data_IF_656810338290
#
_entry.id   IF_656810338290
#
_cell.length_a   1.000
_cell.length_b   1.000
_cell.length_c   1.000
_cell.angle_alpha   90.00
_cell.angle_beta   90.00
_cell.angle_gamma   90.00
#
_symmetry.space_group_name_H-M   'P 1'
#
loop_
_entity.id
_entity.type
_entity.pdbx_description
1 polymer ?
#
# COMPACT_ATOMS: atom_id res chain seq x y z
N UNK A 1 -24.87 9.61 4.16
CA UNK A 1 -24.07 10.15 5.01
C UNK A 1 -22.81 10.17 4.63
N UNK A 2 -22.16 9.05 4.82
CA UNK A 2 -20.73 8.65 4.89
C UNK A 2 -19.81 9.16 3.38
N UNK A 3 -21.08 9.39 2.23
CA UNK A 3 -20.23 9.58 1.17
C UNK A 3 -20.17 11.29 0.62
N UNK A 4 -21.03 12.18 1.63
CA UNK A 4 -21.24 13.53 1.16
C UNK A 4 -19.49 13.76 2.43
N UNK A 5 -19.65 12.92 3.44
CA UNK A 5 -18.32 13.14 4.21
C UNK A 5 -17.10 13.19 3.70
N UNK A 6 -16.84 11.73 2.88
CA UNK A 6 -15.87 11.67 2.12
C UNK A 6 -15.42 12.42 1.35
N UNK A 7 -16.42 13.22 0.27
CA UNK A 7 -16.30 14.53 -0.30
C UNK A 7 -15.50 15.41 0.04
N UNK A 8 -16.22 16.17 1.14
CA UNK A 8 -15.99 17.25 2.03
C UNK A 8 -14.55 16.78 2.59
N UNK A 9 -13.97 15.52 2.84
CA UNK A 9 -12.54 15.62 3.42
C UNK A 9 -11.68 15.61 2.31
N UNK A 10 -11.91 15.31 0.83
CA UNK A 10 -11.30 15.52 -0.05
C UNK A 10 -11.35 17.00 -0.94
N UNK A 11 -11.97 17.71 -0.59
CA UNK A 11 -12.37 18.82 -0.94
C UNK A 11 -11.25 19.63 -0.12
N UNK A 12 -11.47 19.47 1.33
CA UNK A 12 -10.53 20.15 2.59
C UNK A 12 -9.22 19.92 2.35
N UNK A 13 -9.23 18.65 1.63
CA UNK A 13 -7.40 18.19 1.58
C UNK A 13 -6.79 19.06 0.31
N UNK A 14 -7.97 19.76 -0.58
CA UNK A 14 -7.20 20.16 -1.43
C UNK A 14 -7.53 19.64 -3.19
N UNK A 15 -7.96 17.95 -2.83
CA UNK A 15 -7.54 17.28 -3.80
C UNK A 15 -8.53 17.12 -4.97
N UNK A 16 -9.55 17.47 -4.65
CA UNK A 16 -10.97 18.23 -5.76
C UNK A 16 -10.30 19.62 -6.49
N UNK A 17 -10.55 19.02 -7.72
CA UNK A 17 -10.71 20.85 -8.51
C UNK A 17 -11.95 21.42 -8.81
N UNK A 18 -12.93 22.06 -8.61
CA UNK A 18 -13.93 23.12 -8.94
C UNK A 18 -14.59 22.58 -9.74
N UNK A 19 -15.46 21.89 -10.65
CA UNK A 19 -16.05 22.01 -11.85
C UNK A 19 -15.76 23.05 -13.09
N UNK A 20 -15.95 24.22 -12.03
CA UNK A 20 -16.07 25.40 -13.28
C UNK A 20 -14.42 25.88 -13.40
N UNK A 21 -13.19 25.20 -12.42
CA UNK A 21 -12.40 25.84 -12.89
C UNK A 21 -11.31 24.79 -13.48
N UNK A 22 -12.10 23.34 -13.65
CA UNK A 22 -11.29 22.39 -14.10
C UNK A 22 -11.32 22.05 -15.51
N UNK A 23 -9.53 21.95 -15.83
CA UNK A 23 -8.91 21.77 -17.04
C UNK A 23 -8.98 20.56 -17.57
N UNK A 24 -9.34 20.03 -19.10
CA UNK A 24 -9.11 18.53 -19.37
C UNK A 24 -7.83 18.00 -18.25
N UNK A 25 -8.19 16.80 -18.14
CA UNK A 25 -7.55 15.89 -17.29
C UNK A 25 -7.40 15.94 -15.22
N UNK A 26 -7.71 17.47 -15.19
CA UNK A 26 -8.21 17.97 -14.03
C UNK A 26 -9.55 17.13 -13.32
N UNK A 27 -9.11 16.29 -12.09
CA UNK A 27 -10.30 15.10 -11.48
C UNK A 27 -11.32 16.46 -10.44
N UNK A 28 -12.96 16.03 -11.51
CA UNK A 28 -13.90 16.71 -10.77
C UNK A 28 -14.11 16.08 -9.60
N UNK A 29 -15.21 16.83 -8.63
CA UNK A 29 -16.10 15.56 -7.48
C UNK A 29 -17.27 15.14 -8.73
N UNK A 30 -17.82 14.98 -9.61
CA UNK A 30 -18.05 14.39 -10.66
C UNK A 30 -18.06 12.95 -10.83
N UNK A 31 -16.11 12.92 -11.13
CA UNK A 31 -15.68 12.25 -11.33
C UNK A 31 -15.16 10.87 -10.28
N UNK A 32 -14.65 11.66 -9.20
CA UNK A 32 -14.96 11.08 -8.13
C UNK A 32 -15.97 10.71 -7.45
N UNK A 33 -17.24 10.96 -7.91
CA UNK A 33 -18.39 10.14 -7.74
C UNK A 33 -18.50 8.67 -8.75
N UNK A 34 -18.66 8.95 -9.46
CA UNK A 34 -18.46 7.67 -10.51
C UNK A 34 -17.80 6.60 -10.25
N UNK A 35 -16.49 7.25 -9.82
CA UNK A 35 -15.40 6.01 -9.27
C UNK A 35 -15.91 5.55 -7.83
N UNK A 36 -16.53 6.35 -6.78
CA UNK A 36 -16.86 6.15 -5.43
C UNK A 36 -17.83 4.75 -5.77
N UNK A 37 -18.53 4.61 -6.80
CA UNK A 37 -19.60 3.85 -6.98
C UNK A 37 -19.10 2.53 -7.31
N UNK A 38 -17.64 2.37 -7.63
CA UNK A 38 -17.16 1.34 -8.08
C UNK A 38 -15.84 0.84 -7.19
N UNK A 39 -15.67 1.61 -6.14
CA UNK A 39 -15.03 0.63 -5.28
C UNK A 39 -13.29 1.20 -5.46
N UNK A 40 -12.85 1.69 -6.08
CA UNK A 40 -11.55 2.14 -6.59
C UNK A 40 -10.96 3.14 -6.02
N UNK A 41 -11.12 3.17 -4.94
CA UNK A 41 -10.54 4.12 -3.63
C UNK A 41 -9.02 4.18 -4.39
N UNK A 42 -8.41 3.10 -4.50
CA UNK A 42 -7.02 3.09 -4.27
C UNK A 42 -6.09 3.88 -5.74
N UNK A 43 -7.18 3.54 -6.69
CA UNK A 43 -6.70 4.32 -7.49
C UNK A 43 -7.43 5.45 -8.02
N UNK A 44 -8.27 5.91 -7.11
CA UNK A 44 -8.41 7.62 -7.37
C UNK A 44 -7.60 8.26 -6.51
N UNK A 45 -7.62 7.94 -5.12
CA UNK A 45 -6.61 8.49 -3.90
C UNK A 45 -5.08 8.64 -4.71
N UNK A 46 -4.48 7.15 -5.24
CA UNK A 46 -3.28 7.59 -5.92
C UNK A 46 -3.22 8.48 -7.29
N UNK A 47 -4.55 9.20 -7.89
CA UNK A 47 -4.35 10.17 -8.67
C UNK A 47 -4.69 11.31 -8.53
N UNK A 48 -5.16 11.36 -7.18
CA UNK A 48 -5.56 12.91 -6.58
C UNK A 48 -4.29 12.75 -5.29
N UNK A 49 -3.46 12.35 -5.26
CA UNK A 49 -2.03 12.49 -4.67
C UNK A 49 -0.97 13.16 -5.83
N UNK A 50 -0.99 12.30 -6.95
CA UNK A 50 0.02 12.79 -8.12
C UNK A 50 -0.50 13.89 -8.47
N UNK A 51 -1.81 14.09 -8.78
CA UNK A 51 -2.31 15.55 -9.12
C UNK A 51 -1.87 17.07 -8.09
N UNK A 52 -2.01 16.52 -7.05
CA UNK A 52 -1.55 17.67 -5.64
C UNK A 52 -0.86 17.93 -5.90
N UNK A 53 0.68 17.04 -6.22
CA UNK A 53 1.92 17.73 -6.79
C UNK A 53 2.68 18.22 -5.07
N UNK A 54 2.17 17.52 -3.69
CA UNK A 54 2.47 18.13 -2.69
C UNK A 54 2.66 16.92 -1.68
N UNK A 55 2.82 17.49 -0.32
CA UNK A 55 3.76 16.61 0.89
C UNK A 55 2.52 15.49 1.07
N UNK A 56 3.24 14.36 1.32
CA UNK A 56 1.89 12.91 1.73
C UNK A 56 1.03 13.95 2.89
N UNK A 57 -0.15 12.79 2.20
CA UNK A 57 -1.44 13.78 3.20
C UNK A 57 -0.92 12.94 4.54
N UNK A 58 -1.72 13.60 5.96
CA UNK A 58 -1.42 13.00 7.24
C UNK A 58 -1.96 12.25 7.68
N UNK A 59 -1.71 11.37 8.25
CA UNK A 59 -2.58 10.59 9.17
C UNK A 59 -4.05 10.66 9.82
N UNK A 60 -4.13 11.81 10.04
CA UNK A 60 -5.69 12.22 10.64
C UNK A 60 -6.59 12.27 9.58
N UNK A 61 -5.97 12.84 7.90
CA UNK A 61 -7.32 12.95 7.07
C UNK A 61 -7.57 11.34 6.70
N UNK A 62 -6.38 10.36 6.74
CA UNK A 62 -6.56 8.92 6.19
C UNK A 62 -7.29 8.06 7.40
N UNK A 63 -6.85 8.29 8.62
CA UNK A 63 -7.74 7.94 9.79
C UNK A 63 -9.80 8.47 10.07
N UNK A 64 -9.65 9.72 9.45
CA UNK A 64 -11.29 10.25 8.95
C UNK A 64 -11.78 9.49 8.01
N UNK A 65 -11.02 9.48 6.65
CA UNK A 65 -11.65 8.98 5.13
C UNK A 65 -12.07 7.76 5.39
N UNK A 66 -11.28 6.87 6.18
CA UNK A 66 -11.51 5.60 6.74
C UNK A 66 -12.87 5.48 7.49
N UNK A 67 -13.19 6.02 8.21
CA UNK A 67 -14.38 6.29 9.11
C UNK A 67 -15.40 6.61 8.09
N UNK A 68 -15.20 7.51 7.23
CA UNK A 68 -16.29 8.38 6.22
C UNK A 68 -16.95 6.81 5.46
N UNK A 69 -15.81 5.85 4.40
CA UNK A 69 -15.82 5.39 3.74
C UNK A 69 -16.15 3.96 4.26
N UNK A 70 -15.85 3.54 5.67
CA UNK A 70 -16.64 2.41 6.56
C UNK A 70 -18.15 2.09 6.29
N UNK A 71 -18.62 4.11 6.80
CA UNK A 71 -19.99 3.66 6.20
C UNK A 71 -20.83 3.35 5.42
N UNK A 72 -19.93 3.25 4.19
CA UNK A 72 -20.35 3.15 3.27
C UNK A 72 -20.42 1.60 2.32
N UNK A 73 -19.79 0.68 3.86
CA UNK A 73 -19.83 -0.62 3.26
C UNK A 73 -18.73 -0.96 2.15
N UNK A 74 -18.00 -0.20 2.21
CA UNK A 74 -16.66 -0.28 1.04
C UNK A 74 -15.20 -0.98 1.50
N UNK A 75 -15.54 -2.56 1.62
CA UNK A 75 -14.37 -3.10 2.77
C UNK A 75 -12.98 -3.09 2.17
N UNK A 76 -12.96 -2.87 1.00
CA UNK A 76 -11.54 -2.82 0.12
C UNK A 76 -11.03 -1.19 0.49
N UNK A 77 -11.89 -0.52 0.25
CA UNK A 77 -11.66 1.41 0.26
C UNK A 77 -11.65 1.59 1.88
N UNK A 78 -12.05 0.86 2.64
CA UNK A 78 -11.51 1.01 4.09
C UNK A 78 -10.26 0.32 4.59
N UNK A 79 -10.01 -0.57 4.19
CA UNK A 79 -8.59 -1.34 3.90
C UNK A 79 -7.33 -0.53 3.97
N UNK A 80 -8.11 0.38 2.70
CA UNK A 80 -6.91 0.93 1.72
C UNK A 80 -6.51 2.24 2.88
N UNK A 81 -7.31 3.14 3.01
CA UNK A 81 -7.42 4.00 4.17
C UNK A 81 -6.67 3.77 5.61
N UNK A 82 -7.28 2.37 5.86
CA UNK A 82 -6.33 2.24 7.00
C UNK A 82 -4.79 1.74 7.12
N UNK A 83 -4.42 1.42 5.66
CA UNK A 83 -3.28 0.93 5.33
C UNK A 83 -1.97 2.64 4.87
N UNK A 84 -2.74 3.75 4.11
CA UNK A 84 -2.50 4.83 4.42
C UNK A 84 -2.12 5.30 5.09
N UNK A 85 -2.85 5.27 6.28
CA UNK A 85 -3.03 5.58 7.64
C UNK A 85 -1.80 5.19 8.67
N UNK A 86 -1.42 4.07 8.23
CA UNK A 86 -0.21 3.42 8.69
C UNK A 86 0.92 3.61 8.30
N UNK A 87 1.35 3.69 6.73
CA UNK A 87 2.02 4.53 6.23
C UNK A 87 2.79 5.84 6.56
N UNK A 88 1.79 6.49 6.52
CA UNK A 88 1.52 7.71 6.91
C UNK A 88 2.62 7.75 8.21
N UNK A 89 2.01 7.14 9.05
CA UNK A 89 2.52 7.33 10.62
C UNK A 89 3.73 6.83 10.77
N UNK A 90 4.26 5.52 10.34
CA UNK A 90 5.30 4.54 10.62
C UNK A 90 6.62 4.30 9.13
N UNK A 91 5.99 5.06 8.02
CA UNK A 91 6.84 5.44 6.67
C UNK A 91 6.59 3.84 5.99
N UNK A 92 6.94 3.36 5.13
CA UNK A 92 6.47 1.99 4.21
C UNK A 92 7.54 1.93 3.30
N UNK A 93 7.22 1.18 2.40
CA UNK A 93 8.72 0.25 1.33
C UNK A 93 7.51 -0.07 0.31
N UNK A 94 7.85 0.44 -0.86
CA UNK A 94 7.10 0.30 -1.99
C UNK A 94 8.61 -0.24 -3.26
N UNK A 95 7.69 -1.70 -3.20
CA UNK A 95 8.74 -2.57 -3.88
C UNK A 95 8.18 -3.10 -5.51
N UNK A 96 8.64 -4.03 -6.20
CA UNK A 96 8.59 -4.72 -6.84
C UNK A 96 8.50 -6.05 -6.32
N UNK A 97 7.69 -7.28 -6.26
CA UNK A 97 7.63 -7.99 -5.84
C UNK A 97 7.27 -9.29 -7.01
N UNK A 98 8.28 -10.55 -6.98
CA UNK A 98 8.33 -11.70 -7.91
C UNK A 98 8.34 -12.94 -7.25
N UNK A 99 7.40 -13.89 -7.20
CA UNK A 99 6.78 -15.10 -6.32
C UNK A 99 7.42 -15.86 -7.37
N UNK A 100 8.19 -16.74 -6.39
CA UNK A 100 8.60 -17.78 -7.34
C UNK A 100 7.46 -18.76 -7.49
N UNK A 101 7.79 -19.96 -8.86
CA UNK A 101 6.65 -20.70 -9.40
C UNK A 101 6.55 -21.69 -7.94
N UNK A 102 4.97 -22.06 -8.59
CA UNK A 102 4.76 -23.57 -7.26
C UNK A 102 5.47 -24.47 -7.59
N UNK A 103 6.07 -24.82 -9.04
CA UNK A 103 7.22 -25.95 -9.11
C UNK A 103 8.93 -25.87 -8.68
N UNK A 104 8.73 -24.58 -8.26
CA UNK A 104 10.33 -24.12 -8.25
C UNK A 104 10.32 -24.54 -6.64
N UNK A 105 11.35 -25.35 -5.98
CA UNK A 105 11.96 -25.84 -5.01
C UNK A 105 11.05 -26.44 -3.88
N UNK A 106 9.72 -26.69 -3.86
CA UNK A 106 8.95 -27.17 -3.30
C UNK A 106 8.33 -25.82 -2.11
N UNK A 107 8.61 -24.89 -2.48
CA UNK A 107 8.14 -23.82 -1.72
C UNK A 107 7.81 -22.54 -2.26
N UNK A 108 7.42 -22.77 -3.76
CA UNK A 108 6.23 -21.39 -4.42
C UNK A 108 4.95 -21.37 -3.81
N UNK A 109 4.56 -20.44 -3.68
CA UNK A 109 2.56 -20.72 -2.91
C UNK A 109 2.03 -21.21 -4.28
N UNK A 110 1.31 -22.08 -3.65
CA UNK A 110 -0.26 -22.60 -4.96
C UNK A 110 -1.46 -21.96 -4.79
N UNK A 111 -0.95 -20.80 -3.62
CA UNK A 111 -2.26 -20.01 -3.40
C UNK A 111 -2.05 -18.49 -4.31
N UNK A 112 -3.16 -17.71 -4.33
CA UNK A 112 -2.78 -16.26 -4.58
C UNK A 112 -2.43 -15.74 -3.65
N UNK A 113 -1.24 -14.52 -3.61
CA UNK A 113 -1.31 -13.41 -2.04
C UNK A 113 -2.83 -12.60 -2.47
N UNK A 114 -2.87 -12.43 -1.41
CA UNK A 114 -4.39 -11.39 -0.97
C UNK A 114 -3.99 -9.99 -1.31
N UNK A 115 -4.50 -9.18 -2.13
CA UNK A 115 -4.06 -7.73 -2.15
C UNK A 115 -4.13 -6.90 -0.93
N UNK A 116 -5.47 -7.14 0.00
CA UNK A 116 -5.53 -6.56 0.61
C UNK A 116 -4.69 -5.69 1.92
N UNK A 117 -3.51 -6.23 2.26
CA UNK A 117 -2.71 -5.71 3.34
C UNK A 117 -2.97 -7.04 4.57
N UNK A 118 -3.65 -8.38 4.34
CA UNK A 118 -3.69 -9.14 5.32
C UNK A 118 -2.61 -10.12 5.39
N UNK A 119 -1.85 -10.31 4.19
CA UNK A 119 -0.56 -11.19 4.13
C UNK A 119 0.46 -10.08 5.51
N UNK A 120 1.11 -11.26 5.97
CA UNK A 120 2.16 -10.91 6.83
C UNK A 120 3.64 -11.83 7.03
N UNK A 121 4.27 -11.41 5.87
CA UNK A 121 5.59 -12.84 5.63
C UNK A 121 6.48 -12.58 6.36
N UNK A 122 7.58 -12.74 6.69
CA UNK A 122 9.04 -12.40 6.96
C UNK A 122 9.59 -12.03 5.92
N UNK A 123 10.96 -11.68 6.44
CA UNK A 123 11.17 -11.51 4.86
C UNK A 123 13.26 -11.10 5.61
N UNK A 124 13.80 -11.79 4.51
CA UNK A 124 15.27 -11.38 4.61
C UNK A 124 15.69 -10.20 4.30
N UNK A 125 15.73 -8.98 5.07
CA UNK A 125 16.64 -7.85 4.83
C UNK A 125 18.11 -7.57 4.75
N UNK A 126 19.10 -8.81 4.43
CA UNK A 126 20.46 -8.44 4.80
C UNK A 126 20.69 -8.65 6.34
N UNK A 127 19.80 -8.18 7.45
CA UNK A 127 19.68 -8.17 8.55
C UNK A 127 20.59 -9.46 9.53
N UNK A 128 21.25 -9.45 10.09
CA UNK A 128 22.02 -10.72 11.07
C UNK A 128 21.37 -10.23 12.38
N UNK A 129 21.50 -11.69 13.25
CA UNK A 129 21.05 -12.24 14.56
C UNK A 129 21.96 -12.36 15.27
N UNK A 130 22.67 -12.12 16.80
CA UNK A 130 23.58 -12.29 17.19
C UNK A 130 24.47 -13.75 16.59
N UNK A 131 23.62 -14.44 16.48
CA UNK A 131 24.08 -16.03 16.24
C UNK A 131 24.93 -16.19 14.59
N UNK A 132 24.58 -15.13 14.34
CA UNK A 132 25.18 -15.06 13.13
C UNK A 132 24.19 -15.16 11.75
N UNK A 133 23.15 -16.07 11.96
CA UNK A 133 21.84 -16.26 11.08
C UNK A 133 21.23 -14.90 10.78
N UNK A 134 20.28 -15.18 9.34
CA UNK A 134 19.32 -13.91 8.64
C UNK A 134 18.05 -13.92 9.97
N UNK A 135 18.50 -12.12 10.70
CA UNK A 135 17.61 -11.57 11.25
C UNK A 135 16.14 -11.99 10.36
N UNK A 136 14.84 -12.80 10.75
CA UNK A 136 14.03 -12.33 10.05
C UNK A 136 12.74 -11.59 10.15
N UNK A 137 12.68 -10.19 9.88
CA UNK A 137 11.47 -9.09 9.64
C UNK A 137 9.84 -9.44 9.20
N UNK A 138 9.32 -8.61 10.02
CA UNK A 138 7.93 -8.56 9.68
C UNK A 138 7.44 -7.98 9.45
N UNK A 139 6.65 -7.48 7.94
CA UNK A 139 6.03 -6.81 6.71
C UNK A 139 4.65 -7.15 6.36
N UNK A 140 3.77 -6.71 6.99
CA UNK A 140 2.35 -6.55 6.00
C UNK A 140 2.34 -6.32 4.60
N UNK A 141 1.90 -7.05 3.77
CA UNK A 141 1.92 -6.37 2.23
C UNK A 141 0.65 -6.60 2.26
N UNK A 142 0.45 -5.12 1.24
CA UNK A 142 -0.64 -4.65 0.09
C UNK A 142 -0.01 -4.86 -1.57
N UNK A 143 -0.84 -5.56 -2.21
CA UNK A 143 -0.54 -5.47 -3.69
C UNK A 143 -1.66 -4.37 -4.59
N UNK A 144 -0.40 -3.35 -4.80
CA UNK A 144 -1.24 -2.23 -5.86
C UNK A 144 -1.85 -2.90 -6.85
N UNK A 145 -3.09 -1.85 -6.89
CA UNK A 145 -3.78 -2.11 -8.13
C UNK A 145 -4.60 -3.53 -8.48
N UNK A 146 -3.83 -4.56 -7.45
CA UNK A 146 -4.48 -6.15 -7.80
C UNK A 146 -5.36 -6.29 -6.47
N UNK A 147 -6.55 -7.36 -6.72
CA UNK A 147 -7.14 -7.74 -5.60
C UNK A 147 -6.19 -9.03 -5.16
N UNK A 148 -4.88 -9.52 -6.01
CA UNK A 148 -4.42 -10.01 -5.72
C UNK A 148 -3.02 -11.12 -6.49
N UNK A 149 -1.96 -11.20 -6.45
CA UNK A 149 -1.02 -11.67 -6.95
C UNK A 149 -1.12 -13.07 -7.14
N UNK A 150 -1.23 -13.84 -8.61
CA UNK A 150 -0.97 -15.26 -8.49
C UNK A 150 0.21 -15.80 -8.27
N UNK A 151 -0.09 -16.74 -8.22
CA UNK A 151 1.33 -17.79 -7.74
C UNK A 151 2.33 -17.97 -9.19
N UNK A 152 3.77 -17.44 -8.98
CA UNK A 152 4.42 -17.23 -9.91
C UNK A 152 4.27 -16.08 -10.50
N UNK A 153 3.91 -14.97 -9.96
CA UNK A 153 3.34 -13.49 -10.62
C UNK A 153 4.05 -12.34 -9.74
N UNK A 154 3.86 -11.21 -10.56
CA UNK A 154 4.62 -9.84 -10.51
C UNK A 154 3.63 -9.00 -10.18
N UNK A 155 4.34 -8.33 -8.79
CA UNK A 155 3.00 -6.87 -9.20
C UNK A 155 4.14 -5.93 -8.23
N UNK A 156 3.24 -4.73 -8.02
CA UNK A 156 3.90 -3.90 -6.81
C UNK A 156 3.48 -3.68 -5.91
N UNK A 157 4.01 -3.73 -4.49
CA UNK A 157 3.65 -4.02 -3.34
C UNK A 157 3.97 -2.92 -2.53
N UNK A 158 3.07 -2.94 -1.75
CA UNK A 158 3.45 -1.67 -0.45
C UNK A 158 3.76 -2.77 0.92
N UNK A 159 5.32 -2.40 1.14
CA UNK A 159 4.97 -2.82 2.64
C UNK A 159 5.30 -2.25 3.81
N UNK A 160 4.22 -2.53 4.97
CA UNK A 160 4.13 -2.08 6.44
C UNK A 160 5.00 -2.67 7.43
N UNK A 161 6.30 -2.17 7.38
CA UNK A 161 7.13 -2.84 8.62
C UNK A 161 6.52 -2.96 9.86
N UNK A 162 6.63 -4.33 10.73
CA UNK A 162 6.06 -4.20 12.10
C UNK A 162 7.17 -3.51 13.08
N UNK A 163 8.45 -3.74 12.82
CA UNK A 163 9.59 -2.77 13.41
C UNK A 163 9.67 -1.79 12.56
N UNK A 164 9.63 -0.63 11.99
CA UNK A 164 10.44 0.35 10.98
C UNK A 164 11.69 0.74 11.37
N UNK A 165 12.51 0.41 12.46
CA UNK A 165 13.69 0.74 12.97
C UNK A 165 14.70 -0.44 11.92
N UNK A 166 14.03 -1.47 12.19
CA UNK A 166 15.20 -2.70 11.63
C UNK A 166 15.23 -2.23 9.47
N UNK A 167 14.38 -1.77 9.06
CA UNK A 167 14.49 -1.06 7.90
C UNK A 167 14.41 -0.33 7.08
N UNK A 168 15.25 0.76 8.07
CA UNK A 168 15.97 2.27 7.83
C UNK A 168 16.89 1.93 6.82
N UNK A 169 17.93 0.77 6.77
CA UNK A 169 19.18 0.66 6.30
C UNK A 169 19.21 0.87 4.49
N UNK A 170 17.50 -0.34 4.00
CA UNK A 170 16.89 -0.37 2.85
C UNK A 170 16.80 0.76 1.95
N UNK A 171 17.46 0.67 0.43
CA UNK A 171 17.19 1.85 -0.12
C UNK A 171 16.57 1.34 -1.63
N UNK A 172 16.06 2.17 -2.16
CA UNK A 172 16.01 1.94 -4.56
C UNK A 172 17.03 1.02 -4.43
N UNK A 173 16.52 -0.21 -5.23
CA UNK A 173 17.20 -0.90 -6.19
C UNK A 173 18.21 -2.65 -5.26
N UNK A 174 17.56 -2.53 -3.47
CA UNK A 174 18.02 -3.29 -3.09
C UNK A 174 16.69 -4.77 -2.81
N UNK A 175 17.56 -6.05 -2.95
CA UNK A 175 16.30 -7.16 -3.07
C UNK A 175 16.51 -7.95 -1.27
N UNK A 176 15.49 -7.88 -1.34
CA UNK A 176 14.97 -8.58 -0.39
C UNK A 176 14.24 -10.01 -0.47
N UNK A 177 13.86 -10.67 1.13
CA UNK A 177 13.73 -12.22 0.07
C UNK A 177 12.38 -12.30 1.04
N UNK A 178 11.44 -13.21 0.42
CA UNK A 178 9.82 -12.82 1.05
C UNK A 178 10.14 -14.38 1.76
N UNK A 179 9.67 -14.68 2.95
CA UNK A 179 9.61 -16.50 3.67
C UNK A 179 7.97 -16.45 4.29
N UNK A 180 7.54 -17.40 4.05
CA UNK A 180 6.35 -17.34 4.85
C UNK A 180 6.55 -19.21 5.10
N UNK A 181 7.49 -19.92 4.46
CA UNK A 181 8.20 -21.28 4.89
C UNK A 181 9.54 -21.09 4.29
N UNK A 182 9.93 -22.55 4.46
CA UNK A 182 11.31 -23.05 4.03
C UNK A 182 11.07 -23.62 2.94
N UNK A 183 11.43 -23.86 1.01
CA UNK A 183 12.06 -22.52 0.65
C UNK A 183 11.03 -20.81 0.83
N UNK A 184 11.86 -20.05 0.50
CA UNK A 184 11.81 -18.71 0.44
C UNK A 184 10.06 -18.37 -1.15
N UNK A 185 9.28 -17.93 -0.68
CA UNK A 185 8.13 -17.84 -1.53
C UNK A 185 8.52 -16.39 -2.63
N UNK A 186 9.36 -15.68 -2.68
CA UNK A 186 9.68 -14.95 -3.98
C UNK A 186 10.54 -14.21 -3.47
N UNK A 187 11.43 -12.52 -4.42
CA UNK A 187 12.12 -11.44 -4.15
C UNK A 187 11.33 -10.57 -4.16
N UNK A 188 11.90 -9.38 -3.84
CA UNK A 188 11.28 -8.02 -3.95
C UNK A 188 11.94 -7.55 -4.03
N UNK A 189 11.85 -6.29 -5.23
CA UNK A 189 13.06 -5.14 -5.70
C UNK A 189 12.79 -4.00 -4.25
N UNK A 190 13.02 -3.48 -4.14
CA UNK A 190 12.72 -1.91 -2.89
C UNK A 190 12.95 -0.93 -4.45
N UNK A 191 11.38 -0.19 -4.58
CA UNK A 191 11.46 0.98 -5.38
C UNK A 191 11.50 2.04 -4.71
N UNK A 192 11.14 2.24 -3.49
CA UNK A 192 11.55 3.19 -2.49
C UNK A 192 11.00 3.33 -1.24
N UNK A 193 11.37 3.92 -0.68
CA UNK A 193 11.32 4.38 1.03
C UNK A 193 11.04 5.30 1.37
N UNK A 194 9.47 4.99 1.93
CA UNK A 194 8.47 6.19 2.09
C UNK A 194 8.88 6.44 4.02
N UNK A 195 9.01 7.75 4.24
CA UNK A 195 9.46 8.10 5.12
C UNK A 195 7.93 8.22 6.11
N UNK A 196 8.02 8.19 7.49
CA UNK A 196 6.94 9.03 8.00
C UNK A 196 6.80 10.21 7.72
N UNK A 197 5.14 10.85 7.90
CA UNK A 197 4.69 11.93 7.81
C UNK A 197 4.85 12.49 8.60
N UNK A 198 5.59 13.70 9.22
CA UNK A 198 5.52 14.85 10.03
C UNK A 198 4.61 15.40 10.71
N UNK A 199 3.76 14.69 11.46
CA UNK A 199 2.37 15.81 11.91
C UNK A 199 2.17 17.44 12.00
#
# INVERSE_FOLDING_TARGET
MGAVEAIRLLEDAGLLTPEEAAGPGDLTERDVWDQLARDEWEQVLGVLEECRGGPPLPPAFWASLAEAVGQLRMERGTAWCHWRHTEARRGGIRAVLTLFPPEEADGGRRLPVPGAGVLRPMWDIGSRAPDGGPAWNIASLWAEHTAAIPPGGRATVRLAPLTPGQWRHLTPGDVITMHERRPPAGTATVLEVLPPVLP
#
